data_IF_567647637252
#
_entry.id   IF_567647637252
#
_cell.length_a   1.000
_cell.length_b   1.000
_cell.length_c   1.000
_cell.angle_alpha   90.00
_cell.angle_beta   90.00
_cell.angle_gamma   90.00
#
_symmetry.space_group_name_H-M   'P 1'
#
loop_
_entity.id
_entity.type
_entity.pdbx_description
1 polymer ?
#
# COMPACT_ATOMS: atom_id res chain seq x y z
N UNK A 1 -11.91 7.34 -11.26
CA UNK A 1 -11.35 6.75 -9.08
C UNK A 1 -12.41 6.45 -8.85
N UNK A 2 -12.87 4.90 -9.32
CA UNK A 2 -14.32 4.31 -9.34
C UNK A 2 -13.97 3.07 -8.52
N UNK A 3 -12.34 3.04 -7.71
CA UNK A 3 -12.43 1.97 -6.59
C UNK A 3 -12.04 2.07 -5.29
N UNK A 4 -12.21 3.24 -5.16
CA UNK A 4 -11.88 3.68 -3.25
C UNK A 4 -12.46 3.05 -2.55
N UNK A 5 -13.51 2.50 -2.99
CA UNK A 5 -14.11 1.65 -1.67
C UNK A 5 -13.87 -0.26 -2.10
N UNK A 6 -13.17 -0.37 -3.14
CA UNK A 6 -12.48 -1.60 -3.21
C UNK A 6 -10.53 -1.65 -2.20
N UNK A 7 -10.69 0.22 -1.88
CA UNK A 7 -9.47 0.09 -1.41
C UNK A 7 -9.44 0.17 0.28
N UNK A 8 -10.76 0.19 0.60
CA UNK A 8 -11.54 0.31 2.10
C UNK A 8 -11.27 -0.80 3.23
N UNK A 9 -10.52 -0.90 3.89
CA UNK A 9 -10.30 -1.76 5.32
C UNK A 9 -11.68 -1.45 5.81
N UNK A 10 -11.67 -3.05 6.72
CA UNK A 10 -12.91 -3.23 7.24
C UNK A 10 -12.25 -3.35 8.94
N UNK A 11 -12.72 -3.22 9.95
CA UNK A 11 -12.59 -3.26 11.64
C UNK A 11 -13.02 -4.46 11.79
N UNK A 12 -12.39 -5.57 12.47
CA UNK A 12 -12.94 -6.58 13.07
C UNK A 12 -13.38 -6.25 13.74
N UNK A 13 -14.59 -6.38 14.83
CA UNK A 13 -15.30 -6.36 15.83
C UNK A 13 -14.93 -6.28 17.48
N UNK A 14 -14.27 -5.48 17.78
CA UNK A 14 -14.21 -5.75 19.28
C UNK A 14 -12.28 -5.71 19.40
N UNK A 15 -11.79 -5.27 18.23
CA UNK A 15 -10.51 -5.23 18.45
C UNK A 15 -9.74 -4.08 17.48
N UNK A 16 -8.41 -4.08 17.41
CA UNK A 16 -7.77 -3.07 16.73
C UNK A 16 -7.42 -3.54 15.09
N UNK A 17 -7.55 -4.58 14.63
CA UNK A 17 -7.64 -5.40 13.51
C UNK A 17 -8.42 -4.64 12.70
N UNK A 18 -7.56 -4.28 11.78
CA UNK A 18 -8.05 -3.75 10.35
C UNK A 18 -8.04 -4.77 8.90
N UNK A 19 -8.91 -4.94 8.07
CA UNK A 19 -8.58 -6.20 7.29
C UNK A 19 -9.09 -5.71 5.76
N UNK A 20 -8.59 -6.10 4.68
CA UNK A 20 -8.98 -5.93 3.28
C UNK A 20 -8.47 -7.45 2.29
N UNK A 21 -9.52 -7.83 1.92
CA UNK A 21 -9.26 -8.71 1.04
C UNK A 21 -9.34 -8.52 -0.32
N UNK A 22 -8.38 -8.57 -1.61
CA UNK A 22 -8.29 -8.37 -2.71
C UNK A 22 -8.07 -9.24 -3.30
N UNK A 23 -8.68 -9.77 -4.77
CA UNK A 23 -8.42 -10.67 -5.75
C UNK A 23 -7.61 -10.03 -6.36
N UNK A 24 -6.41 -10.52 -7.07
CA UNK A 24 -5.38 -9.78 -7.74
C UNK A 24 -4.41 -11.50 -8.53
N UNK A 25 -4.64 -11.40 -10.11
CA UNK A 25 -3.71 -11.94 -10.71
C UNK A 25 -3.02 -12.71 -10.36
N UNK A 26 -2.44 -13.28 -9.92
CA UNK A 26 -1.09 -14.17 -9.28
C UNK A 26 0.22 -14.40 -10.01
N UNK A 27 0.30 -13.31 -11.06
CA UNK A 27 1.12 -12.66 -11.72
C UNK A 27 1.37 -11.03 -11.02
N UNK A 28 0.48 -10.51 -10.33
CA UNK A 28 0.48 -9.10 -9.53
C UNK A 28 2.22 -9.05 -9.16
N UNK A 29 2.77 -8.02 -9.51
CA UNK A 29 3.95 -7.76 -8.45
C UNK A 29 3.54 -6.01 -8.42
N UNK A 30 3.38 -5.36 -7.32
CA UNK A 30 3.25 -3.92 -7.35
C UNK A 30 3.60 -3.47 -6.32
N UNK A 31 3.35 -2.08 -5.74
CA UNK A 31 3.71 -1.36 -4.22
C UNK A 31 2.52 -1.15 -4.03
N UNK A 32 2.09 -0.69 -2.84
CA UNK A 32 0.96 -0.37 -1.24
C UNK A 32 1.59 0.19 -0.82
N UNK A 33 0.67 0.86 -0.11
CA UNK A 33 0.36 1.46 1.27
C UNK A 33 -0.81 1.80 2.03
N UNK A 34 -0.41 2.11 3.50
CA UNK A 34 -1.63 1.93 4.23
C UNK A 34 -1.91 3.49 4.93
N UNK A 35 -3.11 3.97 4.81
CA UNK A 35 -3.20 5.00 4.87
C UNK A 35 -4.71 5.22 5.95
N UNK A 36 -4.33 5.76 6.94
CA UNK A 36 -4.80 5.93 8.25
C UNK A 36 -6.07 7.51 8.01
N UNK A 37 -7.19 7.11 8.46
CA UNK A 37 -8.11 7.89 8.04
C UNK A 37 -8.80 8.38 9.24
N UNK A 38 -8.35 9.67 9.63
CA UNK A 38 -8.95 10.15 11.14
C UNK A 38 -10.67 10.51 10.61
N UNK A 39 -11.20 10.06 12.74
CA UNK A 39 -12.75 10.37 12.37
C UNK A 39 -12.78 12.04 11.74
N UNK A 40 -13.92 12.12 11.11
CA UNK A 40 -14.57 13.17 10.34
C UNK A 40 -13.83 13.68 9.35
N UNK A 41 -12.78 13.09 8.67
CA UNK A 41 -12.24 13.43 7.00
C UNK A 41 -13.77 12.97 6.34
N UNK A 42 -13.34 14.09 5.60
CA UNK A 42 -14.76 14.11 4.25
C UNK A 42 -14.71 12.74 3.25
N UNK A 43 -15.87 12.53 2.63
CA UNK A 43 -15.95 11.66 1.67
C UNK A 43 -15.22 12.13 0.47
N UNK A 44 -15.02 13.23 0.08
CA UNK A 44 -14.20 14.00 -1.21
C UNK A 44 -13.00 14.15 -0.85
N UNK A 45 -12.28 13.95 0.36
CA UNK A 45 -10.82 13.88 0.95
C UNK A 45 -10.46 12.85 0.92
N UNK A 46 -11.38 11.55 1.17
CA UNK A 46 -11.31 10.25 1.03
C UNK A 46 -10.64 10.30 -0.70
N UNK A 47 -11.74 10.57 -1.30
CA UNK A 47 -12.17 10.33 -2.61
C UNK A 47 -10.89 10.62 -3.03
N UNK A 48 -9.92 11.41 -2.65
CA UNK A 48 -8.19 11.99 -2.82
C UNK A 48 -7.19 11.14 -2.94
N UNK A 49 -7.62 10.35 -1.63
CA UNK A 49 -6.21 9.07 -1.56
C UNK A 49 -5.85 8.58 -3.02
N UNK A 50 -4.45 8.30 -2.92
CA UNK A 50 -4.18 7.36 -4.22
C UNK A 50 -4.00 8.48 -4.93
N UNK A 51 -4.13 9.43 -5.15
CA UNK A 51 -3.76 10.50 -6.31
C UNK A 51 -2.94 11.43 -6.42
N UNK A 52 -2.27 12.08 -7.01
CA UNK A 52 -1.22 13.74 -6.67
C UNK A 52 -2.03 14.31 -5.70
N UNK A 53 -3.10 14.38 -5.22
CA UNK A 53 -3.94 15.31 -4.66
C UNK A 53 -3.79 14.82 -3.41
N UNK A 54 -3.78 13.70 -3.09
CA UNK A 54 -3.96 13.30 -1.46
C UNK A 54 -3.37 13.54 -0.55
N UNK A 55 -4.25 14.78 0.08
CA UNK A 55 -4.22 15.74 1.73
C UNK A 55 -3.42 14.49 2.84
N UNK A 56 -3.99 13.21 2.60
CA UNK A 56 -3.53 12.01 3.79
C UNK A 56 -2.19 10.92 2.94
N UNK A 57 -1.45 11.31 4.15
CA UNK A 57 0.35 10.65 3.77
C UNK A 57 -0.07 8.99 4.15
N UNK A 58 -0.03 8.43 2.92
CA UNK A 58 0.53 6.99 3.07
C UNK A 58 1.40 6.60 3.73
N UNK A 59 1.75 5.14 4.58
CA UNK A 59 2.36 4.92 5.18
C UNK A 59 2.94 3.42 4.52
N UNK A 60 4.41 2.78 4.44
CA UNK A 60 4.82 1.45 4.30
C UNK A 60 3.81 0.90 5.58
N UNK A 61 3.66 -0.17 4.88
CA UNK A 61 3.27 -2.03 6.14
C UNK A 61 4.21 -1.86 7.04
N UNK A 62 4.65 -1.55 8.32
CA UNK A 62 5.07 -2.07 9.20
C UNK A 62 5.44 -3.43 9.77
N UNK A 63 4.42 -4.75 8.95
CA UNK A 63 4.93 -6.10 9.12
C UNK A 63 5.28 -6.58 7.74
N UNK A 64 5.31 -5.63 6.80
CA UNK A 64 5.67 -6.14 5.20
C UNK A 64 7.40 -6.06 5.93
N UNK A 65 7.77 -7.68 5.60
CA UNK A 65 9.52 -7.28 5.61
C UNK A 65 10.33 -7.25 4.60
N UNK A 66 9.56 -6.83 3.47
CA UNK A 66 10.20 -6.98 2.00
C UNK A 66 10.50 -5.18 1.82
N UNK A 67 11.81 -5.46 1.03
CA UNK A 67 12.36 -4.11 1.11
C UNK A 67 11.44 -2.82 0.70
N UNK A 68 11.66 -1.80 0.99
CA UNK A 68 10.11 -0.67 1.16
C UNK A 68 10.75 -0.06 -0.47
N UNK A 69 10.21 0.71 -1.15
CA UNK A 69 10.57 1.51 -2.22
C UNK A 69 10.24 3.05 -1.81
N UNK A 70 11.62 3.68 -2.12
CA UNK A 70 11.31 5.78 -1.91
C UNK A 70 10.33 5.87 -3.22
N UNK A 71 9.28 6.85 -2.58
CA UNK A 71 8.41 7.28 -4.27
C UNK A 71 8.81 8.29 -3.62
N UNK A 72 9.39 9.35 -4.62
CA UNK A 72 9.52 11.08 -4.51
C UNK A 72 10.39 11.63 -2.86
N UNK A 73 11.00 11.08 -2.95
CA UNK A 73 11.61 11.18 -1.60
C UNK A 73 11.47 10.82 -0.17
N UNK A 74 10.19 11.50 -0.07
CA UNK A 74 9.70 11.66 1.11
C UNK A 74 8.48 10.31 1.79
N UNK A 75 8.08 9.81 0.74
CA UNK A 75 7.16 8.58 1.01
C UNK A 75 7.57 7.24 1.05
N UNK A 76 7.65 6.50 1.84
CA UNK A 76 7.33 5.11 1.56
C UNK A 76 6.31 4.11 1.41
N UNK A 77 6.84 2.98 0.10
CA UNK A 77 5.36 2.35 0.15
C UNK A 77 6.38 0.71 -0.13
N UNK A 78 5.41 -0.29 0.75
CA UNK A 78 5.61 -1.67 0.60
C UNK A 78 5.77 -2.09 -0.84
N UNK A 79 6.13 -3.29 -0.67
CA UNK A 79 6.28 -3.64 -2.30
C UNK A 79 5.41 -5.24 -1.82
N UNK A 80 4.44 -5.72 -2.45
CA UNK A 80 3.57 -7.01 -2.79
C UNK A 80 4.10 -7.75 -4.12
N UNK A 81 4.26 -9.09 -4.11
CA UNK A 81 4.79 -9.64 -4.86
C UNK A 81 4.18 -11.29 -4.83
N UNK A 82 3.34 -11.37 -6.16
CA UNK A 82 3.10 -12.83 -5.62
C UNK A 82 3.39 -13.96 -6.28
N UNK A 83 2.95 -15.77 -6.42
CA UNK A 83 4.26 -16.26 -6.64
C UNK A 83 4.14 -16.62 -8.04
N UNK A 84 3.63 -15.60 -8.65
CA UNK A 84 3.95 -16.02 -10.83
C UNK A 84 4.69 -14.61 -10.99
N UNK A 85 4.54 -13.77 -9.95
CA UNK A 85 5.19 -12.70 -10.43
C UNK A 85 6.20 -13.13 -11.38
N UNK A 86 6.93 -12.05 -12.52
CA UNK A 86 7.80 -11.81 -13.14
C UNK A 86 9.20 -11.95 -12.02
N UNK A 87 10.56 -12.64 -12.34
CA UNK A 87 11.45 -12.60 -11.95
C UNK A 87 12.11 -10.92 -12.06
N UNK A 88 12.21 -10.40 -11.04
CA UNK A 88 12.89 -8.80 -10.46
C UNK A 88 14.32 -9.24 -10.44
N UNK A 89 14.96 -9.95 -11.68
CA UNK A 89 16.59 -10.05 -11.98
C UNK A 89 17.48 -8.54 -11.28
N UNK A 90 16.88 -7.78 -11.61
CA UNK A 90 17.65 -6.78 -11.13
C UNK A 90 17.60 -6.24 -9.17
N UNK A 91 16.98 -7.27 -8.63
CA UNK A 91 16.65 -7.41 -7.03
C UNK A 91 17.56 -8.36 -6.32
N UNK A 92 17.48 -9.46 -7.27
CA UNK A 92 18.79 -10.46 -6.61
C UNK A 92 20.13 -9.77 -6.46
N UNK A 93 20.64 -8.81 -7.06
CA UNK A 93 21.93 -7.77 -6.53
C UNK A 93 21.66 -7.73 -4.84
N UNK A 94 22.05 -7.79 -3.99
CA UNK A 94 21.81 -7.36 -2.38
C UNK A 94 22.65 -6.21 -2.55
N UNK A 95 22.02 -5.84 -1.41
CA UNK A 95 22.19 -4.38 -0.61
C UNK A 95 23.37 -3.84 -0.98
N UNK A 96 23.31 -2.67 -1.37
CA UNK A 96 24.63 -1.94 -1.84
C UNK A 96 24.54 -1.12 -0.26
N UNK A 97 25.71 -1.61 0.69
CA UNK A 97 25.77 -0.82 1.31
C UNK A 97 26.35 0.40 0.75
N UNK A 98 26.47 1.61 0.93
CA UNK A 98 27.25 2.95 1.18
C UNK A 98 26.45 3.72 2.30
#
# INVERSE_FOLDING_TARGET
KEHVEKGMMSALPETDIWTLTLRLPASYCGSYSLLEIPPGTTAETIALSGGRFATLAGKADPLNKMPEINVRGNAKESVLTLDKAPALSEWNGGFHTG
#
